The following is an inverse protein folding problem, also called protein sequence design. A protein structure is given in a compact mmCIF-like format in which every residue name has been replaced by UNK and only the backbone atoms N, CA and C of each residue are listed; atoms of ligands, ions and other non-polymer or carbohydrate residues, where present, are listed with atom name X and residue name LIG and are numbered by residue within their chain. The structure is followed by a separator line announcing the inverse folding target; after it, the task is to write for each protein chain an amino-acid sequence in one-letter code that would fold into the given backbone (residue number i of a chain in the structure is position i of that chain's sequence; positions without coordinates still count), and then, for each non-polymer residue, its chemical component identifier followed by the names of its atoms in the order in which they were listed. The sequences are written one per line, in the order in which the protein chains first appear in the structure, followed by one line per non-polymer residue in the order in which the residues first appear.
data_IF_931700585910
#
_entry.id   IF_931700585910
#
_cell.length_a   1.000
_cell.length_b   1.000
_cell.length_c   1.000
_cell.angle_alpha   90.00
_cell.angle_beta   90.00
_cell.angle_gamma   90.00
#
_symmetry.space_group_name_H-M   'P 1'
#
loop_
_entity.id
_entity.type
_entity.pdbx_description
1 polymer ?
#
# COMPACT_ATOMS: atom_id res chain seq x y z
N UNK A 1 0.17 -20.72 -3.12
CA UNK A 1 0.81 -21.11 -2.17
C UNK A 1 0.09 -20.77 -0.72
N UNK A 2 0.15 -21.93 0.53
CA UNK A 2 -0.51 -21.52 1.69
C UNK A 2 -0.08 -21.92 3.24
N UNK A 3 0.53 -20.51 3.83
CA UNK A 3 1.59 -20.92 4.87
C UNK A 3 0.64 -21.02 6.06
N UNK A 4 1.28 -21.30 7.54
CA UNK A 4 0.40 -21.42 8.61
C UNK A 4 1.41 -21.01 9.66
N UNK A 5 1.24 -19.88 9.94
CA UNK A 5 2.03 -19.61 11.53
C UNK A 5 0.86 -19.29 12.98
N UNK A 6 1.59 -19.37 13.80
CA UNK A 6 1.15 -18.97 14.98
C UNK A 6 1.90 -18.02 16.15
N UNK A 7 0.53 -17.32 16.15
CA UNK A 7 1.06 -16.04 16.80
C UNK A 7 0.36 -15.57 18.54
N UNK A 8 1.16 -15.37 18.95
CA UNK A 8 0.89 -14.70 20.22
C UNK A 8 0.05 -13.67 20.29
N UNK A 9 -1.33 -13.05 20.74
CA UNK A 9 -1.82 -12.11 20.55
C UNK A 9 -1.84 -11.28 22.33
N UNK A 10 -1.96 -10.02 22.37
CA UNK A 10 -2.40 -9.74 23.41
C UNK A 10 -3.89 -9.74 23.72
N UNK A 11 -4.03 -9.98 24.95
CA UNK A 11 -5.89 -10.35 25.48
C UNK A 11 -7.14 -9.56 24.29
N UNK A 12 -6.69 -7.78 24.72
CA UNK A 12 -7.50 -7.20 23.96
C UNK A 12 -8.01 -7.14 22.80
N UNK A 13 -6.23 -7.72 21.87
CA UNK A 13 -6.00 -7.59 20.53
C UNK A 13 -7.04 -9.27 19.71
N UNK A 14 -6.91 -10.11 20.69
CA UNK A 14 -8.00 -11.71 20.37
C UNK A 14 -9.21 -11.10 20.90
N UNK A 15 -9.60 -10.43 21.74
CA UNK A 15 -10.90 -10.38 21.84
C UNK A 15 -11.52 -9.35 20.79
N UNK A 16 -10.87 -8.47 20.28
CA UNK A 16 -10.83 -7.86 19.07
C UNK A 16 -11.02 -8.80 17.82
N UNK A 17 -9.93 -9.64 17.88
CA UNK A 17 -9.94 -10.74 16.57
C UNK A 17 -11.52 -11.48 16.90
N UNK A 18 -11.80 -11.90 17.80
CA UNK A 18 -12.87 -12.70 18.29
C UNK A 18 -14.27 -11.70 17.88
N UNK A 19 -14.67 -10.57 17.78
CA UNK A 19 -15.99 -9.61 17.65
C UNK A 19 -15.98 -9.48 15.94
N UNK A 20 -14.59 -9.82 15.19
CA UNK A 20 -14.16 -8.61 13.92
C UNK A 20 -14.13 -9.96 12.89
N UNK A 21 -13.32 -11.11 13.53
CA UNK A 21 -13.06 -12.00 12.56
C UNK A 21 -14.34 -13.54 12.63
N UNK A 22 -15.11 -12.81 12.86
CA UNK A 22 -16.51 -13.79 12.95
C UNK A 22 -16.32 -15.50 12.44
N UNK A 23 -16.73 -15.93 11.88
CA UNK A 23 -16.54 -17.66 11.60
C UNK A 23 -14.86 -17.83 11.12
N UNK A 24 -14.34 -17.21 10.63
CA UNK A 24 -12.85 -17.13 9.80
C UNK A 24 -11.60 -16.12 10.32
N UNK A 25 -11.20 -16.13 11.48
CA UNK A 25 -10.32 -15.48 11.85
C UNK A 25 -9.22 -15.19 11.21
N UNK A 26 -8.78 -16.29 10.95
CA UNK A 26 -7.00 -16.47 9.49
C UNK A 26 -7.95 -15.64 8.27
N UNK A 27 -8.76 -15.73 7.90
CA UNK A 27 -9.56 -14.90 6.64
C UNK A 27 -9.35 -12.99 7.29
N UNK A 28 -9.78 -12.73 8.49
CA UNK A 28 -9.78 -11.53 8.59
C UNK A 28 -8.05 -10.88 9.08
N UNK A 29 -7.61 -11.93 9.90
CA UNK A 29 -6.12 -11.70 9.81
C UNK A 29 -5.44 -10.89 8.70
N UNK A 30 -5.85 -12.06 7.06
CA UNK A 30 -5.02 -12.01 6.07
C UNK A 30 -5.61 -10.69 5.46
N UNK A 31 -6.69 -10.41 5.25
CA UNK A 31 -7.25 -9.05 4.87
C UNK A 31 -6.63 -7.54 5.81
N UNK A 32 -6.57 -8.32 6.70
CA UNK A 32 -5.66 -6.89 7.95
C UNK A 32 -4.14 -6.79 6.92
N UNK A 33 -3.52 -7.49 7.35
CA UNK A 33 -1.91 -7.69 6.78
C UNK A 33 -2.14 -7.32 5.23
N UNK A 34 -2.80 -7.84 4.45
CA UNK A 34 -2.69 -7.51 3.19
C UNK A 34 -2.68 -5.52 2.95
N UNK A 35 -4.05 -5.20 3.63
CA UNK A 35 -4.58 -3.71 3.92
C UNK A 35 -3.37 -2.72 4.59
N UNK A 36 -2.43 -3.55 5.34
CA UNK A 36 -1.42 -2.65 6.15
C UNK A 36 -0.40 -2.26 4.83
N UNK A 37 0.17 -3.20 4.01
CA UNK A 37 1.02 -3.60 3.02
C UNK A 37 0.57 -2.64 2.20
N UNK A 38 -0.88 -2.51 1.50
CA UNK A 38 -1.49 -1.37 0.97
C UNK A 38 -1.20 -0.03 1.03
N UNK A 39 -1.41 0.08 2.55
CA UNK A 39 -1.18 1.37 3.52
C UNK A 39 0.07 1.59 3.59
N UNK A 40 1.20 1.14 3.88
CA UNK A 40 2.75 0.94 3.60
C UNK A 40 3.26 1.66 2.23
N UNK A 41 2.41 0.51 1.36
CA UNK A 41 3.29 1.65 -0.02
C UNK A 41 2.46 2.70 -0.49
N UNK A 42 1.04 3.06 -0.12
CA UNK A 42 0.86 4.00 -0.04
C UNK A 42 1.50 5.67 0.34
N UNK A 43 1.97 5.04 1.12
CA UNK A 43 2.74 6.15 2.36
C UNK A 43 4.28 6.36 1.80
N UNK A 44 5.07 5.25 0.65
CA UNK A 44 6.09 5.12 0.67
C UNK A 44 6.17 6.15 -0.68
N UNK A 45 4.63 6.10 -1.41
CA UNK A 45 4.51 6.29 -2.87
C UNK A 45 4.60 7.91 -2.53
N UNK A 46 3.86 8.35 -1.21
CA UNK A 46 3.76 9.64 -1.32
C UNK A 46 4.94 10.14 -0.78
N UNK A 47 5.70 9.82 -0.16
CA UNK A 47 6.70 10.20 0.76
C UNK A 47 7.82 9.95 -1.31
N UNK A 48 8.02 9.35 -1.71
CA UNK A 48 8.80 9.51 -2.57
C UNK A 48 8.15 10.76 -3.95
N UNK A 49 7.13 10.92 -3.99
CA UNK A 49 6.70 11.85 -5.09
C UNK A 49 6.71 13.07 -4.31
N UNK A 50 6.81 13.28 -2.61
CA UNK A 50 6.89 14.80 -2.29
C UNK A 50 8.61 15.08 -2.57
N UNK A 51 9.29 13.90 -2.11
CA UNK A 51 10.87 13.90 -2.36
C UNK A 51 11.23 14.21 -3.69
N UNK A 52 10.54 13.87 -4.87
CA UNK A 52 11.07 14.35 -6.00
C UNK A 52 10.10 15.45 -6.50
N UNK A 53 9.42 16.16 -6.16
CA UNK A 53 8.77 17.30 -6.15
C UNK A 53 9.85 18.21 -6.15
N UNK A 54 10.14 18.44 -5.09
CA UNK A 54 11.77 18.95 -4.56
C UNK A 54 12.63 18.46 -5.36
N UNK A 55 12.82 18.21 -5.66
CA UNK A 55 14.14 17.69 -6.68
C UNK A 55 14.15 18.30 -8.20
N UNK A 56 14.93 19.41 -8.40
CA UNK A 56 14.70 20.07 -9.44
C UNK A 56 14.91 19.17 -10.59
N UNK A 57 15.95 18.14 -10.58
CA UNK A 57 16.67 17.21 -11.55
C UNK A 57 15.28 16.57 -12.20
N UNK A 58 14.71 15.66 -11.52
CA UNK A 58 13.35 15.30 -11.50
C UNK A 58 12.84 15.35 -12.07
N UNK A 59 12.57 17.12 -11.68
CA UNK A 59 11.14 17.60 -12.18
C UNK A 59 11.57 17.99 -14.00
N UNK A 60 12.98 18.50 -13.91
CA UNK A 60 13.26 19.00 -14.94
C UNK A 60 13.00 17.73 -16.39
N UNK A 61 13.29 16.21 -15.99
CA UNK A 61 13.05 14.76 -16.64
C UNK A 61 11.74 14.69 -17.00
N UNK A 62 10.79 15.33 -15.71
CA UNK A 62 9.51 14.80 -16.02
C UNK A 62 9.13 16.53 -17.10
N UNK A 63 9.20 16.91 -17.02
CA UNK A 63 9.16 18.29 -18.16
C UNK A 63 9.06 18.09 -19.42
N UNK A 64 10.21 17.05 -19.59
CA UNK A 64 10.88 16.53 -21.07
C UNK A 64 10.06 15.61 -21.11
N UNK A 65 9.52 14.89 -20.37
CA UNK A 65 8.28 13.85 -20.61
C UNK A 65 7.10 13.92 -20.79
N UNK A 66 6.44 15.05 -20.29
CA UNK A 66 5.48 15.95 -21.05
C UNK A 66 4.97 16.27 -22.10
N UNK A 67 6.49 16.37 -23.01
CA UNK A 67 6.05 16.52 -24.52
C UNK A 67 5.09 15.59 -24.96
N UNK A 68 5.49 13.85 -24.54
CA UNK A 68 5.35 12.73 -25.22
C UNK A 68 3.46 12.34 -24.95
N UNK A 69 2.77 13.57 -23.60
CA UNK A 69 1.70 13.02 -22.84
C UNK A 69 0.51 13.16 -24.05
N UNK A 70 0.56 13.66 -24.86
CA UNK A 70 -0.57 12.89 -26.14
C UNK A 70 -0.05 12.68 -27.43
N UNK A 71 0.87 11.82 -27.20
CA UNK A 71 1.27 10.86 -28.31
C UNK A 71 0.41 9.87 -28.18
N UNK A 72 -0.09 9.72 -29.75
CA UNK A 72 -1.29 8.74 -30.22
C UNK A 72 -2.61 8.75 -29.54
N UNK A 73 -2.89 10.00 -28.91
CA UNK A 73 -4.41 10.63 -28.19
C UNK A 73 -4.71 11.56 -29.63
N UNK A 74 -3.86 11.75 -30.63
CA UNK A 74 -4.63 12.80 -31.93
C UNK A 74 -4.94 11.42 -32.82
N UNK A 75 -5.92 11.57 -33.65
CA UNK A 75 -6.00 10.44 -35.09
C UNK A 75 -5.46 10.73 -36.04
#
# INVERSE_FOLDING_TARGET
MTNRTTVTLQDTAFDFLKQAGGENKSAFVNQLLLDEKRRALKKAILKANREEADDAVCQEELGAWDQTLADGLEP
#
